data_IF_535414211451
#
_entry.id   IF_535414211451
#
_cell.length_a   1.000
_cell.length_b   1.000
_cell.length_c   1.000
_cell.angle_alpha   90.00
_cell.angle_beta   90.00
_cell.angle_gamma   90.00
#
_symmetry.space_group_name_H-M   'P 1'
#
loop_
_entity.id
_entity.type
_entity.pdbx_description
1 polymer ?
#
# COMPACT_ATOMS: atom_id res chain seq x y z
N UNK A 1 3.58 1.07 31.57
CA UNK A 1 3.26 1.64 30.38
C UNK A 1 3.54 2.76 29.67
N UNK A 2 4.14 2.96 28.72
CA UNK A 2 4.78 3.50 27.66
C UNK A 2 3.35 4.38 27.20
N UNK A 3 3.11 5.20 27.15
CA UNK A 3 1.49 6.05 26.47
C UNK A 3 1.74 5.38 24.81
N UNK A 4 1.11 5.16 24.35
CA UNK A 4 0.71 5.39 22.60
C UNK A 4 1.17 6.77 22.16
N UNK A 5 2.00 6.58 21.06
CA UNK A 5 2.44 8.24 20.43
C UNK A 5 0.90 8.87 20.47
N UNK A 6 0.73 9.79 19.95
CA UNK A 6 -0.43 11.03 19.56
C UNK A 6 -0.12 11.13 18.31
N UNK A 7 -0.94 11.09 17.45
CA UNK A 7 -0.72 12.06 16.01
C UNK A 7 -1.82 12.73 15.88
N UNK A 8 -1.79 13.76 15.89
CA UNK A 8 -3.37 14.90 15.89
C UNK A 8 -3.06 15.23 14.36
N UNK A 9 -4.35 14.76 13.40
CA UNK A 9 -4.71 14.95 12.10
C UNK A 9 -5.98 16.23 12.20
N UNK A 10 -6.30 16.68 10.97
CA UNK A 10 -6.92 17.75 10.35
C UNK A 10 -7.55 17.13 8.93
N UNK A 11 -7.26 16.49 8.12
CA UNK A 11 -7.93 15.77 6.99
C UNK A 11 -7.42 14.07 6.66
N UNK A 12 -8.14 13.07 7.09
CA UNK A 12 -8.38 11.91 6.75
C UNK A 12 -7.51 11.54 5.61
N UNK A 13 -7.87 12.57 4.47
CA UNK A 13 -7.37 11.89 2.92
C UNK A 13 -6.27 12.68 2.67
N UNK A 14 -5.79 13.76 3.56
CA UNK A 14 -4.95 14.62 3.10
C UNK A 14 -3.68 14.43 3.29
N UNK A 15 -3.54 14.03 4.69
CA UNK A 15 -2.74 14.20 6.11
C UNK A 15 -1.70 13.24 5.55
N UNK A 16 -0.44 13.58 5.84
CA UNK A 16 0.56 12.75 5.30
C UNK A 16 1.60 12.19 6.77
N UNK A 17 2.03 11.32 7.37
CA UNK A 17 2.81 11.14 8.36
C UNK A 17 4.05 10.26 8.38
N UNK A 18 4.01 9.63 6.95
CA UNK A 18 5.33 9.12 6.66
C UNK A 18 6.68 9.58 6.73
N UNK A 19 6.82 11.04 6.70
CA UNK A 19 7.70 11.80 6.47
C UNK A 19 8.58 12.00 4.64
N UNK A 20 9.00 12.63 3.85
CA UNK A 20 8.73 12.67 3.28
C UNK A 20 10.29 13.67 2.82
N UNK A 21 11.56 13.16 3.39
CA UNK A 21 12.65 13.91 3.05
C UNK A 21 13.64 14.03 1.67
N UNK A 22 12.67 13.06 0.69
CA UNK A 22 13.29 12.87 -0.76
C UNK A 22 12.78 13.81 -1.94
N UNK A 23 13.88 14.18 -2.46
CA UNK A 23 13.27 15.15 -3.76
C UNK A 23 12.58 14.32 -4.69
N UNK A 24 11.09 14.06 -5.35
CA UNK A 24 10.95 12.91 -6.02
C UNK A 24 11.39 12.86 -7.44
N UNK A 25 11.87 12.07 -7.90
CA UNK A 25 12.12 11.62 -9.30
C UNK A 25 11.27 11.86 -10.03
N UNK A 26 11.51 13.13 -11.37
CA UNK A 26 10.11 12.75 -12.29
C UNK A 26 9.53 11.97 -13.04
N UNK A 27 8.77 11.27 -13.25
CA UNK A 27 8.31 10.56 -13.85
C UNK A 27 7.42 10.88 -15.08
N UNK A 28 7.88 11.19 -16.21
CA UNK A 28 7.55 11.45 -17.48
C UNK A 28 7.50 10.52 -18.17
N UNK A 29 7.59 10.78 -19.69
CA UNK A 29 6.99 9.74 -20.81
C UNK A 29 8.62 8.83 -20.94
N UNK A 30 9.72 9.30 -20.93
CA UNK A 30 10.58 8.69 -21.05
C UNK A 30 11.06 8.05 -19.98
N UNK A 31 10.62 7.74 -18.67
CA UNK A 31 10.37 7.10 -17.36
C UNK A 31 10.15 5.03 -18.04
N UNK A 32 11.55 4.68 -17.56
CA UNK A 32 11.39 3.08 -18.12
C UNK A 32 11.21 2.55 -16.68
N UNK A 33 9.60 1.93 -17.36
CA UNK A 33 9.25 0.83 -16.32
C UNK A 33 9.45 -0.30 -16.24
N UNK A 34 10.81 -0.82 -17.06
CA UNK A 34 10.82 -2.05 -17.52
C UNK A 34 9.97 -2.13 -18.87
N UNK A 35 10.64 -3.68 -19.77
CA UNK A 35 9.99 -3.65 -20.42
C UNK A 35 9.76 -5.43 -20.67
N UNK A 36 9.12 -6.16 -22.05
CA UNK A 36 9.16 -7.65 -22.19
C UNK A 36 10.92 -8.46 -22.57
N UNK A 37 11.75 -7.53 -22.60
CA UNK A 37 12.93 -8.36 -23.06
C UNK A 37 13.12 -9.51 -22.19
N UNK A 38 14.07 -10.10 -22.44
CA UNK A 38 14.65 -11.06 -21.68
C UNK A 38 15.76 -11.01 -20.43
N UNK A 39 16.51 -9.72 -21.08
CA UNK A 39 17.30 -8.99 -20.07
C UNK A 39 16.40 -8.73 -19.05
N UNK A 40 15.29 -7.99 -19.29
CA UNK A 40 14.51 -7.15 -17.82
C UNK A 40 14.01 -8.16 -17.10
N UNK A 41 13.56 -9.89 -17.69
CA UNK A 41 12.71 -10.74 -17.08
C UNK A 41 14.14 -11.79 -16.23
N UNK A 42 15.27 -11.56 -16.59
CA UNK A 42 16.44 -12.31 -15.97
C UNK A 42 16.73 -11.30 -14.75
N UNK A 43 17.13 -10.06 -15.08
CA UNK A 43 17.07 -9.24 -14.29
C UNK A 43 15.66 -9.22 -12.75
N UNK A 44 15.20 -8.83 -13.64
CA UNK A 44 13.99 -9.08 -12.39
C UNK A 44 14.02 -10.57 -11.59
N UNK A 45 14.28 -11.41 -11.95
CA UNK A 45 13.92 -12.65 -11.68
C UNK A 45 15.35 -12.75 -10.60
N UNK A 46 16.26 -11.97 -11.09
CA UNK A 46 17.63 -11.92 -10.05
C UNK A 46 17.37 -11.50 -8.93
N UNK A 47 16.83 -9.74 -9.00
CA UNK A 47 16.95 -8.60 -8.09
C UNK A 47 15.47 -9.69 -7.12
N UNK A 48 14.55 -9.48 -7.97
CA UNK A 48 12.92 -10.09 -6.87
C UNK A 48 13.14 -11.41 -6.00
N UNK A 49 13.32 -12.27 -7.26
CA UNK A 49 13.27 -13.97 -6.02
C UNK A 49 14.61 -14.25 -5.64
N UNK A 50 15.68 -13.84 -6.01
CA UNK A 50 17.17 -14.61 -5.60
C UNK A 50 17.83 -13.35 -4.16
N UNK A 51 17.40 -12.28 -4.58
CA UNK A 51 18.03 -11.14 -3.52
C UNK A 51 17.05 -10.78 -2.30
N UNK A 52 15.91 -9.75 -3.19
CA UNK A 52 14.84 -9.32 -2.22
C UNK A 52 13.83 -10.32 -1.61
N UNK A 53 13.41 -11.30 -2.35
CA UNK A 53 12.12 -12.07 -1.92
C UNK A 53 13.27 -12.99 -0.36
N UNK A 54 14.00 -13.41 -0.33
CA UNK A 54 14.18 -14.27 1.21
C UNK A 54 14.64 -13.01 2.00
N UNK A 55 15.17 -12.16 1.67
CA UNK A 55 15.83 -11.00 2.80
C UNK A 55 14.44 -10.15 3.38
N UNK A 56 13.17 -10.08 2.53
CA UNK A 56 11.89 -9.72 2.96
C UNK A 56 11.11 -10.61 4.17
N UNK A 57 11.09 -12.20 3.18
CA UNK A 57 10.52 -13.19 4.28
C UNK A 57 11.59 -13.18 5.36
N UNK A 58 12.51 -13.05 5.55
CA UNK A 58 13.15 -12.85 7.06
C UNK A 58 12.71 -12.31 7.80
N UNK A 59 12.86 -10.57 6.73
CA UNK A 59 12.69 -9.46 7.58
C UNK A 59 11.22 -9.65 8.28
N UNK A 60 10.20 -9.93 7.48
CA UNK A 60 8.88 -9.68 7.86
C UNK A 60 8.78 -10.70 9.09
N UNK A 61 8.74 -11.76 8.61
CA UNK A 61 8.83 -12.81 9.92
C UNK A 61 9.59 -12.80 10.92
N UNK A 62 10.81 -12.75 11.58
CA UNK A 62 11.40 -12.09 12.35
C UNK A 62 10.99 -10.88 12.84
N UNK A 63 10.77 -9.86 12.24
CA UNK A 63 10.37 -8.90 12.89
C UNK A 63 8.54 -8.50 13.42
N UNK A 64 7.81 -9.26 12.57
CA UNK A 64 6.14 -8.78 12.64
C UNK A 64 6.14 -9.93 13.17
N UNK A 65 6.02 -11.14 12.52
CA UNK A 65 6.25 -12.46 13.27
C UNK A 65 4.67 -12.71 11.88
N UNK A 66 4.73 -12.32 10.83
CA UNK A 66 3.56 -11.98 9.93
C UNK A 66 3.16 -13.82 10.01
N UNK A 67 1.27 -13.60 10.20
CA UNK A 67 0.07 -14.06 9.62
C UNK A 67 -0.81 -14.22 8.53
N UNK A 68 -0.05 -14.92 7.18
CA UNK A 68 -1.85 -14.76 6.31
C UNK A 68 -2.54 -15.54 6.22
N UNK A 69 -3.88 -14.90 6.62
CA UNK A 69 -5.48 -15.78 6.95
C UNK A 69 -6.05 -15.30 5.66
N UNK A 70 -6.89 -16.48 5.33
CA UNK A 70 -7.75 -16.77 4.12
C UNK A 70 -6.74 -16.51 2.76
N UNK A 71 -4.99 -17.08 2.95
CA UNK A 71 -4.73 -16.86 1.52
C UNK A 71 -5.11 -17.81 0.25
N UNK A 72 -5.85 -18.64 0.95
CA UNK A 72 -6.45 -19.52 -0.14
C UNK A 72 -7.25 -19.31 -1.39
N UNK A 73 -7.95 -18.27 -0.83
CA UNK A 73 -9.31 -17.47 -1.98
C UNK A 73 -8.06 -17.14 -3.16
N UNK A 74 -6.88 -16.47 -2.98
CA UNK A 74 -6.68 -16.38 -4.19
C UNK A 74 -5.83 -16.98 -5.21
N UNK A 75 -5.39 -18.82 -4.63
CA UNK A 75 -4.98 -20.03 -4.76
C UNK A 75 -5.46 -20.28 -6.74
N UNK A 76 -6.85 -20.34 -6.62
CA UNK A 76 -7.44 -20.21 -7.97
C UNK A 76 -7.46 -19.41 -9.03
N UNK A 77 -7.10 -18.34 -9.01
CA UNK A 77 -6.34 -17.51 -9.67
C UNK A 77 -4.94 -16.88 -9.89
N UNK A 78 -4.17 -18.16 -9.73
CA UNK A 78 -2.70 -17.77 -9.66
C UNK A 78 -2.13 -18.17 -11.20
N UNK A 79 -2.76 -18.36 -12.16
CA UNK A 79 -2.51 -17.76 -14.04
C UNK A 79 -3.26 -16.74 -14.48
N UNK A 80 -3.52 -16.12 -13.44
CA UNK A 80 -4.58 -15.17 -14.27
C UNK A 80 -4.18 -13.53 -13.65
N UNK A 81 -4.13 -12.40 -14.06
CA UNK A 81 -4.01 -10.94 -13.52
C UNK A 81 -5.17 -10.50 -12.47
N UNK A 82 -4.50 -10.09 -11.03
CA UNK A 82 -5.39 -9.91 -10.51
C UNK A 82 -5.04 -8.48 -9.99
N UNK A 83 -6.24 -7.67 -9.32
CA UNK A 83 -5.90 -6.65 -8.63
C UNK A 83 -6.26 -6.54 -6.98
N UNK A 84 -5.02 -6.18 -6.21
CA UNK A 84 -5.64 -6.00 -5.00
C UNK A 84 -5.16 -4.84 -4.44
N UNK A 85 -6.16 -4.49 -3.53
CA UNK A 85 -6.12 -3.45 -2.07
C UNK A 85 -5.96 -3.62 -0.63
N UNK A 86 -5.20 -2.80 -0.34
CA UNK A 86 -4.72 -2.85 1.43
C UNK A 86 -4.87 -1.58 1.53
N UNK A 87 -4.76 -1.54 3.17
CA UNK A 87 -4.79 -0.47 4.06
C UNK A 87 -3.46 -0.03 3.73
N UNK A 88 -3.33 1.01 4.18
CA UNK A 88 -1.68 1.49 3.95
C UNK A 88 -0.87 2.21 5.45
N UNK A 89 -0.52 1.65 5.70
CA UNK A 89 -0.04 1.82 7.63
C UNK A 89 1.12 0.89 7.86
N UNK A 90 2.19 0.78 7.13
CA UNK A 90 3.92 -0.09 7.56
C UNK A 90 4.63 0.40 6.50
N UNK A 91 5.63 1.66 6.49
CA UNK A 91 6.26 1.83 5.40
C UNK A 91 7.30 0.57 5.19
N UNK A 92 7.52 -0.43 6.11
CA UNK A 92 8.36 -1.08 5.99
C UNK A 92 7.71 -2.71 5.75
N UNK A 93 6.75 -3.16 6.16
CA UNK A 93 5.85 -4.02 5.73
C UNK A 93 5.05 -4.21 4.10
N UNK A 94 4.31 -2.84 4.23
CA UNK A 94 3.33 -2.60 2.96
C UNK A 94 4.05 -2.91 2.06
N UNK A 95 5.43 -2.92 1.13
CA UNK A 95 6.25 -2.90 0.04
C UNK A 95 6.32 -4.86 -0.03
N UNK A 96 6.10 -5.71 1.38
CA UNK A 96 6.99 -6.81 1.07
C UNK A 96 5.59 -7.91 1.51
N UNK A 97 4.54 -7.47 2.39
CA UNK A 97 3.39 -8.40 2.30
C UNK A 97 3.08 -8.81 1.00
N UNK A 98 2.39 -7.75 -0.02
CA UNK A 98 1.78 -8.10 -1.43
C UNK A 98 2.72 -9.06 -1.90
N UNK A 99 3.86 -9.02 -2.60
CA UNK A 99 4.46 -10.39 -2.82
C UNK A 99 4.34 -12.08 -1.98
N UNK A 100 4.21 -11.87 -0.76
CA UNK A 100 4.14 -12.76 0.02
C UNK A 100 2.69 -13.38 0.21
N UNK A 101 1.55 -12.56 -0.13
CA UNK A 101 0.24 -13.09 0.12
C UNK A 101 -0.21 -13.31 -1.28
N UNK A 102 0.26 -12.56 -2.69
CA UNK A 102 0.31 -13.27 -3.84
C UNK A 102 0.75 -13.95 -4.85
N UNK A 103 1.86 -14.50 -3.87
CA UNK A 103 2.48 -15.80 -4.35
C UNK A 103 1.65 -16.85 -4.83
N UNK A 104 2.21 -17.47 -6.55
CA UNK A 104 3.03 -17.00 -7.12
C UNK A 104 3.63 -16.41 -8.00
N UNK A 105 1.83 -15.38 -7.97
CA UNK A 105 2.10 -13.90 -8.77
C UNK A 105 3.37 -13.28 -8.74
N UNK A 106 3.91 -12.73 -9.89
CA UNK A 106 4.84 -11.46 -9.80
C UNK A 106 3.82 -10.58 -9.25
N UNK A 107 4.48 -9.70 -8.61
CA UNK A 107 3.32 -8.27 -7.65
C UNK A 107 4.04 -7.70 -8.17
N UNK A 108 3.50 -6.19 -8.72
CA UNK A 108 3.56 -4.72 -9.34
C UNK A 108 2.79 -4.12 -8.16
N UNK A 109 3.52 -2.89 -7.71
CA UNK A 109 2.33 -2.21 -6.47
C UNK A 109 3.18 -0.53 -7.56
N UNK A 110 1.44 0.01 -7.75
CA UNK A 110 1.27 1.20 -7.92
C UNK A 110 2.00 1.63 -6.67
N UNK A 111 2.91 3.29 -7.01
CA UNK A 111 3.63 4.02 -5.90
C UNK A 111 4.05 5.41 -6.04
N UNK A 112 3.96 6.13 -5.34
CA UNK A 112 4.43 7.86 -5.35
C UNK A 112 5.53 7.60 -5.81
N UNK A 113 6.19 8.52 -6.61
CA UNK A 113 7.71 8.74 -7.17
C UNK A 113 8.66 9.10 -5.99
N UNK A 114 7.98 9.23 -4.69
CA UNK A 114 9.32 9.09 -3.75
C UNK A 114 10.44 7.66 -3.39
N UNK A 115 9.01 7.08 -3.84
CA UNK A 115 9.18 5.22 -3.61
C UNK A 115 10.58 5.13 -4.30
N UNK A 116 10.38 5.60 -5.67
CA UNK A 116 11.45 5.04 -6.63
C UNK A 116 12.66 5.99 -6.85
N UNK A 117 12.67 7.11 -5.87
CA UNK A 117 13.86 8.05 -5.47
C UNK A 117 14.81 7.78 -4.50
N UNK A 118 14.64 6.68 -3.86
CA UNK A 118 15.62 6.37 -2.46
C UNK A 118 16.83 5.84 -3.28
N UNK A 119 18.06 6.71 -2.49
CA UNK A 119 19.20 6.43 -3.03
C UNK A 119 19.37 4.95 -2.88
N UNK A 120 20.26 4.39 -3.56
CA UNK A 120 20.86 3.24 -4.42
C UNK A 120 19.28 2.35 -4.56
N UNK A 121 18.14 2.12 -4.06
CA UNK A 121 17.11 1.68 -3.97
C UNK A 121 16.66 1.90 -6.00
N UNK A 122 16.59 3.42 -6.50
CA UNK A 122 16.10 3.76 -7.31
C UNK A 122 16.50 2.97 -8.54
N UNK A 123 17.86 2.47 -8.58
CA UNK A 123 18.40 1.70 -10.03
C UNK A 123 17.66 0.29 -10.23
N UNK A 124 17.26 -0.55 -9.55
CA UNK A 124 16.77 -1.84 -9.08
C UNK A 124 14.99 -1.52 -8.52
N UNK A 125 14.07 -0.28 -8.29
CA UNK A 125 13.01 -0.68 -8.22
C UNK A 125 11.92 -1.02 -9.46
N UNK A 126 12.36 -0.74 -9.86
CA UNK A 126 11.51 -1.19 -11.30
C UNK A 126 11.78 -2.82 -11.63
N UNK A 127 12.77 -3.25 -11.07
CA UNK A 127 12.90 -5.13 -10.95
C UNK A 127 12.57 -5.53 -10.42
N UNK A 128 11.72 -4.31 -8.89
CA UNK A 128 11.28 -5.20 -7.57
C UNK A 128 9.89 -4.90 -7.70
N UNK A 129 9.33 -4.72 -9.26
CA UNK A 129 7.28 -4.15 -9.23
C UNK A 129 7.18 -3.16 -8.90
N UNK A 130 8.43 -1.93 -8.74
CA UNK A 130 8.10 -0.47 -8.68
C UNK A 130 7.07 -0.24 -9.73
N UNK A 131 5.32 0.46 -9.61
CA UNK A 131 4.98 1.52 -10.99
C UNK A 131 4.53 2.58 -10.41
N UNK A 132 5.65 3.82 -10.64
CA UNK A 132 5.65 4.97 -9.85
C UNK A 132 4.55 5.85 -10.53
N UNK A 133 3.37 6.71 -10.09
CA UNK A 133 2.63 7.12 -10.81
C UNK A 133 2.93 7.91 -11.77
N UNK A 134 2.24 8.37 -13.09
CA UNK A 134 2.69 9.51 -14.02
C UNK A 134 2.72 10.87 -13.17
N UNK A 135 3.62 12.03 -13.48
CA UNK A 135 3.92 13.13 -13.09
C UNK A 135 2.79 14.32 -13.75
N UNK A 136 2.16 13.46 -15.49
CA UNK A 136 1.65 14.54 -16.37
C UNK A 136 1.05 13.34 -17.24
N UNK A 137 0.32 13.66 -18.57
CA UNK A 137 -0.82 13.19 -18.84
C UNK A 137 -0.07 12.93 -19.97
N UNK A 138 1.04 12.67 -20.32
CA UNK A 138 1.81 12.22 -21.65
C UNK A 138 2.41 11.08 -20.84
N UNK A 139 3.13 11.20 -20.04
CA UNK A 139 3.51 10.35 -19.09
C UNK A 139 2.38 8.90 -18.60
N UNK A 140 1.30 9.29 -18.57
CA UNK A 140 0.04 8.41 -18.46
C UNK A 140 -0.19 7.38 -19.44
N UNK A 141 0.31 7.87 -20.48
CA UNK A 141 0.10 6.85 -21.54
C UNK A 141 1.53 5.39 -21.29
N UNK A 142 2.46 6.25 -20.95
CA UNK A 142 3.59 4.66 -20.66
C UNK A 142 3.18 4.01 -19.42
N UNK A 143 2.67 4.78 -18.36
CA UNK A 143 2.00 3.80 -17.06
C UNK A 143 0.80 3.04 -17.88
N UNK A 144 0.08 3.84 -18.40
CA UNK A 144 -1.11 2.69 -18.94
C UNK A 144 -0.70 1.53 -20.00
N UNK A 145 -0.09 1.54 -20.48
CA UNK A 145 0.65 0.66 -21.66
C UNK A 145 1.43 -0.73 -20.41
N UNK A 146 2.26 0.36 -19.52
CA UNK A 146 3.16 -0.70 -19.17
C UNK A 146 2.27 -2.00 -18.01
N UNK A 147 0.93 -1.25 -17.74
CA UNK A 147 -0.20 -1.83 -16.71
C UNK A 147 -0.60 -2.81 -17.81
N UNK A 148 -1.02 -2.78 -18.95
CA UNK A 148 -1.50 -3.62 -19.57
C UNK A 148 -0.64 -4.79 -19.83
N UNK A 149 0.92 -4.17 -20.48
CA UNK A 149 1.78 -5.51 -20.51
C UNK A 149 1.56 -6.12 -18.71
N UNK A 150 1.75 -5.53 -18.07
CA UNK A 150 2.11 -6.61 -16.41
C UNK A 150 0.75 -7.32 -16.35
N UNK A 151 -0.49 -7.13 -16.80
CA UNK A 151 -1.57 -7.89 -16.65
C UNK A 151 -1.81 -8.51 -17.88
N UNK A 152 -1.60 -8.52 -18.97
CA UNK A 152 -0.87 -9.70 -20.03
C UNK A 152 0.28 -10.96 -19.55
N UNK A 153 0.80 -10.32 -18.63
CA UNK A 153 2.03 -11.43 -18.22
C UNK A 153 1.01 -11.90 -17.08
N UNK A 154 -0.10 -11.87 -16.52
CA UNK A 154 -1.16 -12.78 -15.33
C UNK A 154 -0.23 -11.72 -13.95
N UNK A 155 0.06 -10.61 -13.99
CA UNK A 155 0.72 -9.97 -12.32
C UNK A 155 -0.53 -9.79 -11.59
N UNK A 156 -0.06 -9.56 -10.65
CA UNK A 156 -0.46 -9.33 -9.20
C UNK A 156 -0.40 -7.90 -9.41
N UNK A 157 -1.51 -6.50 -9.54
CA UNK A 157 -1.24 -5.45 -9.17
C UNK A 157 -2.15 -4.74 -7.99
N UNK A 158 -1.13 -4.08 -7.20
CA UNK A 158 -1.00 -3.59 -5.74
C UNK A 158 -1.01 -2.27 -5.76
N UNK A 159 -2.41 -1.92 -5.19
CA UNK A 159 -2.61 -0.34 -5.04
C UNK A 159 -3.43 -0.04 -3.64
N UNK A 160 -2.59 0.88 -3.11
CA UNK A 160 -3.05 1.58 -1.83
C UNK A 160 -3.84 2.33 -1.92
N UNK A 161 -5.53 2.19 -1.85
CA UNK A 161 -6.68 3.61 -2.17
C UNK A 161 -6.23 4.40 -1.27
N UNK A 162 -6.00 4.34 0.10
CA UNK A 162 -5.58 5.11 1.18
C UNK A 162 -4.63 6.65 0.36
N UNK A 163 -3.93 6.21 -0.33
CA UNK A 163 -3.06 7.15 -0.82
C UNK A 163 -1.86 7.42 0.11
N UNK A 164 -1.82 8.22 1.44
CA UNK A 164 -0.90 7.85 2.39
C UNK A 164 -0.13 7.13 3.54
N UNK A 165 0.59 7.19 3.84
CA UNK A 165 0.82 5.90 4.85
C UNK A 165 0.82 6.71 6.33
N UNK A 166 -0.67 6.06 7.04
CA UNK A 166 -0.42 6.80 8.34
C UNK A 166 -0.19 5.46 9.21
N UNK A 167 1.44 5.53 10.17
CA UNK A 167 2.50 4.26 10.50
C UNK A 167 0.79 3.78 11.95
N UNK A 168 0.87 2.52 11.92
CA UNK A 168 0.20 1.98 12.65
C UNK A 168 -1.06 1.84 12.79
N UNK A 169 -2.17 2.76 12.25
CA UNK A 169 -3.58 3.22 12.09
C UNK A 169 -3.90 2.01 12.09
N UNK A 170 -5.07 1.60 13.10
CA UNK A 170 -5.68 0.52 13.16
C UNK A 170 -7.32 0.45 12.57
N UNK A 171 -7.75 1.64 11.73
CA UNK A 171 -8.98 2.13 11.25
C UNK A 171 -8.36 1.96 9.51
N UNK A 172 -9.65 2.17 8.88
CA UNK A 172 -9.73 1.99 7.29
C UNK A 172 -9.78 3.46 7.69
N UNK A 173 -8.68 4.73 6.06
CA UNK A 173 -9.26 5.43 6.13
C UNK A 173 -10.24 5.87 4.58
N UNK A 174 -10.86 6.37 4.50
CA UNK A 174 -12.09 6.81 3.26
C UNK A 174 -10.84 6.70 2.45
N UNK A 175 -11.08 6.19 0.74
CA UNK A 175 -10.43 6.55 -0.10
C UNK A 175 -11.28 6.86 -1.48
N UNK A 176 -11.17 7.22 -2.25
CA UNK A 176 -11.76 7.24 -3.92
C UNK A 176 -11.80 6.36 -4.70
N UNK A 177 -12.90 6.31 -5.33
CA UNK A 177 -13.09 5.12 -6.23
C UNK A 177 -12.55 5.20 -7.56
N UNK A 178 -11.37 6.01 -7.91
CA UNK A 178 -10.48 6.17 -8.82
C UNK A 178 -9.82 5.27 -9.55
N UNK A 179 -8.99 4.73 -8.54
CA UNK A 179 -8.20 3.63 -9.26
C UNK A 179 -9.19 1.66 -9.02
N UNK A 180 -10.51 1.66 -9.31
CA UNK A 180 -10.98 0.61 -9.48
C UNK A 180 -11.89 0.77 -10.62
N UNK A 181 -11.24 1.87 -11.47
CA UNK A 181 -11.50 1.67 -12.82
C UNK A 181 -10.65 0.80 -13.20
N UNK A 182 -9.54 0.53 -12.64
CA UNK A 182 -9.00 -0.43 -13.31
C UNK A 182 -8.79 -2.44 -13.61
N UNK A 183 -9.32 -2.91 -12.58
CA UNK A 183 -9.74 -4.04 -12.81
C UNK A 183 -11.27 -4.16 -13.38
N UNK A 184 -12.25 -3.28 -13.36
CA UNK A 184 -12.82 -2.93 -14.44
C UNK A 184 -13.09 -3.12 -15.54
N UNK A 185 -11.72 -2.33 -15.95
CA UNK A 185 -11.56 -1.79 -17.43
C UNK A 185 -10.71 -3.36 -18.04
N UNK A 186 -10.36 -4.09 -17.57
CA UNK A 186 -9.31 -5.35 -17.59
C UNK A 186 -9.92 -6.76 -17.66
N UNK A 187 -11.40 -6.30 -16.66
CA UNK A 187 -12.05 -7.57 -16.57
C UNK A 187 -11.45 -8.92 -15.36
N UNK A 188 -10.37 -7.95 -14.43
CA UNK A 188 -9.75 -8.81 -13.61
C UNK A 188 -10.55 -9.04 -12.09
N UNK A 189 -10.23 -10.46 -11.27
CA UNK A 189 -10.71 -10.24 -10.75
C UNK A 189 -9.91 -9.58 -9.21
N UNK A 190 -10.61 -8.93 -8.24
CA UNK A 190 -10.30 -8.22 -7.11
C UNK A 190 -9.69 -8.53 -5.94
N UNK A 191 -8.99 -8.22 -5.20
CA UNK A 191 -8.76 -9.01 -3.94
C UNK A 191 -9.06 -7.67 -2.64
N UNK A 192 -8.94 -7.59 -1.52
CA UNK A 192 -8.29 -6.89 -0.56
C UNK A 192 -7.31 -7.59 0.43
N UNK A 193 -6.16 -6.80 0.70
CA UNK A 193 -5.56 -7.34 2.42
C UNK A 193 -5.87 -6.06 3.05
N UNK A 194 -6.44 -7.40 4.58
CA UNK A 194 -6.43 -5.93 5.47
C UNK A 194 -4.93 -6.12 6.63
N UNK A 195 -4.23 -5.44 6.48
CA UNK A 195 -3.29 -5.55 7.51
C UNK A 195 -3.56 -5.14 8.78
N UNK A 196 -3.63 -5.46 9.93
CA UNK A 196 -4.06 -5.45 11.35
C UNK A 196 -3.16 -5.83 12.54
N UNK A 197 -3.19 -5.57 13.41
CA UNK A 197 -1.91 -5.49 14.40
C UNK A 197 -2.39 -6.16 15.44
N UNK A 198 -1.78 -7.15 16.36
CA UNK A 198 -1.78 -8.00 17.34
C UNK A 198 -0.77 -7.95 18.33
N UNK A 199 -1.26 -7.95 19.59
CA UNK A 199 -0.51 -7.67 21.15
C UNK A 199 0.67 -9.28 21.01
N UNK A 200 1.53 -9.09 21.24
CA UNK A 200 2.69 -10.09 21.42
C UNK A 200 3.67 -10.07 22.72
N UNK A 201 3.05 -10.79 23.23
CA UNK A 201 3.30 -11.17 25.14
C UNK A 201 5.05 -10.73 25.38
N UNK A 202 5.59 -10.82 24.22
CA UNK A 202 7.37 -10.47 24.82
C UNK A 202 7.78 -9.56 24.12
N UNK A 203 7.11 -8.82 23.22
CA UNK A 203 8.00 -7.78 22.38
C UNK A 203 6.92 -6.33 22.15
N UNK A 204 7.61 -5.39 21.93
CA UNK A 204 6.91 -4.25 22.00
C UNK A 204 6.11 -4.32 20.52
N UNK A 205 6.96 -4.56 19.59
CA UNK A 205 6.78 -4.78 18.02
C UNK A 205 5.22 -5.71 17.83
N UNK A 206 4.43 -5.11 17.53
CA UNK A 206 3.07 -6.36 17.05
C UNK A 206 3.49 -7.25 15.99
N UNK A 207 2.32 -8.00 15.89
CA UNK A 207 2.23 -9.19 15.18
C UNK A 207 1.40 -8.40 13.80
N UNK A 208 2.23 -8.84 12.95
CA UNK A 208 0.95 -8.40 11.41
C UNK A 208 0.26 -9.48 11.03
N UNK A 209 -0.82 -9.64 11.43
CA UNK A 209 -1.93 -10.43 10.46
C UNK A 209 -2.55 -9.91 9.45
N UNK A 210 -2.56 -10.23 8.15
CA UNK A 210 -3.12 -10.05 7.36
C UNK A 210 -4.08 -10.80 6.22
N UNK A 211 -5.51 -10.23 6.52
CA UNK A 211 -6.23 -11.15 5.89
C UNK A 211 -6.48 -10.80 4.67
N UNK A 212 -7.15 -12.01 4.00
CA UNK A 212 -7.13 -12.20 2.58
C UNK A 212 -8.67 -11.96 2.13
N UNK A 213 -9.28 -11.23 1.50
CA UNK A 213 -10.90 -11.14 1.37
C UNK A 213 -11.15 -10.98 -0.28
N UNK A 214 -12.24 -11.88 -0.57
CA UNK A 214 -12.44 -11.82 -2.12
C UNK A 214 -12.63 -13.29 -2.84
N UNK A 215 -12.96 -13.49 -4.24
CA UNK A 215 -12.59 -12.24 -5.40
C UNK A 215 -14.06 -11.11 -5.36
N UNK A 216 -13.76 -10.19 -5.31
CA UNK A 216 -14.86 -9.27 -5.75
C UNK A 216 -14.89 -9.01 -7.65
N UNK A 217 -15.58 -9.43 -8.11
CA UNK A 217 -15.98 -8.83 -9.12
C UNK A 217 -16.78 -7.95 -9.89
N UNK A 218 -16.94 -6.79 -10.39
CA UNK A 218 -18.19 -5.57 -10.77
C UNK A 218 -19.74 -6.17 -11.08
N UNK A 219 -20.82 -5.61 -10.75
CA UNK A 219 -21.90 -6.13 -10.87
C UNK A 219 -22.13 -5.37 -12.16
N UNK A 220 -22.55 -6.46 -13.19
CA UNK A 220 -22.44 -6.31 -14.90
C UNK A 220 -24.06 -5.66 -14.90
N UNK A 221 -25.10 -5.58 -14.27
CA UNK A 221 -26.25 -4.85 -14.20
C UNK A 221 -26.43 -3.36 -14.12
N UNK A 222 -24.89 -3.23 -13.13
CA UNK A 222 -24.57 -1.55 -12.82
C UNK A 222 -23.88 -0.79 -14.49
N UNK A 223 -24.13 0.62 -14.62
CA UNK A 223 -23.37 1.52 -15.86
C UNK A 223 -21.97 1.87 -14.78
N UNK A 224 -20.71 1.98 -15.90
CA UNK A 224 -19.63 2.18 -15.46
C UNK A 224 -19.27 2.75 -14.27
N UNK A 225 -19.67 4.30 -13.91
CA UNK A 225 -19.68 4.68 -12.94
C UNK A 225 -20.07 3.97 -11.43
N UNK A 226 -21.43 3.34 -11.58
CA UNK A 226 -21.57 2.55 -10.54
C UNK A 226 -21.22 1.24 -10.23
N UNK A 227 -20.54 0.81 -10.95
CA UNK A 227 -19.90 -0.44 -10.94
C UNK A 227 -18.44 -0.27 -9.80
N UNK A 228 -17.66 1.20 -10.34
CA UNK A 228 -17.01 1.54 -9.76
C UNK A 228 -17.11 1.80 -8.62
N UNK A 229 -17.98 2.39 -8.33
CA UNK A 229 -18.39 2.82 -6.48
C UNK A 229 -18.91 1.65 -5.92
N UNK A 230 -19.94 0.58 -6.39
CA UNK A 230 -20.24 -0.13 -6.13
C UNK A 230 -19.11 -1.06 -5.75
N UNK A 231 -18.09 -1.54 -6.71
CA UNK A 231 -16.76 -2.12 -6.23
C UNK A 231 -15.94 -1.91 -5.06
N UNK A 232 -15.70 -0.41 -5.22
CA UNK A 232 -15.27 0.23 -4.00
C UNK A 232 -15.89 0.06 -2.87
N UNK A 233 -17.33 0.48 -2.72
CA UNK A 233 -17.60 0.16 -1.31
C UNK A 233 -17.80 -0.99 -0.68
N UNK A 234 -17.86 -2.44 -1.51
CA UNK A 234 -17.38 -3.55 -0.93
C UNK A 234 -16.07 -4.35 -0.55
N UNK A 235 -15.07 -3.24 -1.25
CA UNK A 235 -13.97 -4.18 -0.83
C UNK A 235 -13.61 -2.88 0.41
N UNK A 236 -14.28 -1.38 0.65
CA UNK A 236 -13.73 -0.82 1.74
C UNK A 236 -14.67 -1.48 3.19
N UNK A 237 -16.23 -1.90 2.88
CA UNK A 237 -16.92 -2.70 4.14
C UNK A 237 -16.32 -3.87 4.53
N UNK A 238 -15.34 -4.72 3.82
CA UNK A 238 -14.72 -5.94 3.94
C UNK A 238 -13.09 -5.39 4.88
N UNK A 239 -12.70 -4.46 4.07
CA UNK A 239 -11.40 -3.63 5.19
C UNK A 239 -11.73 -3.37 6.34
N UNK A 240 -12.99 -2.68 6.18
CA UNK A 240 -13.67 -2.14 7.45
C UNK A 240 -13.66 -3.07 8.55
N UNK A 241 -14.53 -4.52 7.74
CA UNK A 241 -14.56 -5.51 8.95
C UNK A 241 -13.63 -6.39 9.23
N UNK A 242 -12.38 -6.11 8.87
CA UNK A 242 -11.36 -6.54 9.04
C UNK A 242 -10.38 -6.06 10.05
N UNK A 243 -10.71 -4.98 9.96
CA UNK A 243 -9.97 -3.93 10.95
C UNK A 243 -10.17 -3.73 12.34
N UNK A 244 -11.31 -4.47 12.50
CA UNK A 244 -11.78 -4.87 13.83
C UNK A 244 -11.08 -5.60 14.55
N UNK A 245 -10.95 -6.46 13.75
CA UNK A 245 -9.32 -7.65 14.79
C UNK A 245 -8.24 -6.95 15.46
N UNK A 246 -7.74 -5.68 15.13
CA UNK A 246 -6.59 -4.83 15.69
C UNK A 246 -7.16 -5.32 17.00
N UNK A 247 -5.73 -5.49 17.96
CA UNK A 247 -5.75 -5.78 19.42
C UNK A 247 -5.27 -5.25 20.18
N UNK A 248 -4.33 -3.79 19.01
CA UNK A 248 -3.39 -3.11 19.82
C UNK A 248 -3.23 -2.17 19.30
N UNK A 249 -3.33 -1.10 20.06
CA UNK A 249 -3.32 0.76 18.99
C UNK A 249 -1.98 1.26 19.55
N UNK A 250 -0.84 1.26 18.97
CA UNK A 250 0.52 1.71 19.15
C UNK A 250 0.85 3.13 19.20
N UNK A 251 -0.05 3.88 18.44
CA UNK A 251 0.13 5.08 17.52
C UNK A 251 -2.29 5.49 17.80
N UNK A 252 -2.23 6.87 18.58
CA UNK A 252 -3.32 7.04 19.16
C UNK A 252 -3.49 8.33 18.21
N UNK A 253 -4.42 8.55 17.08
CA UNK A 253 -5.17 9.35 16.06
C UNK A 253 -5.95 9.77 16.76
N UNK A 254 -5.84 11.30 16.65
CA UNK A 254 -6.91 12.17 17.13
C UNK A 254 -7.13 13.42 15.96
N UNK A 255 -7.92 13.51 15.77
CA UNK A 255 -9.09 14.37 14.64
C UNK A 255 -8.82 15.70 15.35
N UNK A 256 -7.96 17.04 14.84
CA UNK A 256 -8.38 18.24 15.77
C UNK A 256 -9.36 18.99 15.03
N UNK A 257 -10.61 19.70 15.71
CA UNK A 257 -11.77 20.40 15.06
C UNK A 257 -11.45 21.64 14.73
N UNK A 258 -11.78 22.26 13.52
CA UNK A 258 -11.59 23.73 13.42
C UNK A 258 -11.88 24.97 14.67
N UNK A 259 -12.66 24.25 15.38
CA UNK A 259 -13.36 25.19 16.79
C UNK A 259 -12.47 25.07 17.92
N UNK A 260 -11.87 24.02 17.95
CA UNK A 260 -10.51 24.82 19.42
C UNK A 260 -10.08 25.70 19.37
N UNK A 261 -10.20 26.66 19.90
CA UNK A 261 -8.95 27.83 20.37
C UNK A 261 -7.96 28.26 19.87
N UNK A 262 -7.57 29.30 19.17
CA UNK A 262 -6.33 29.37 18.71
C UNK A 262 -4.75 29.37 19.58
N UNK A 263 -4.97 29.67 21.16
CA UNK A 263 -4.50 28.87 22.04
C UNK A 263 -4.11 27.53 22.67
N UNK A 264 -4.80 26.55 22.23
CA UNK A 264 -4.59 25.14 22.20
C UNK A 264 -3.71 24.26 20.89
N UNK A 265 -4.36 25.60 19.38
CA UNK A 265 -3.69 24.95 18.51
C UNK A 265 -2.55 25.37 18.49
N UNK A 266 -1.50 26.30 18.72
CA UNK A 266 -0.68 26.69 19.26
C UNK A 266 0.53 26.15 20.07
N UNK A 267 -0.55 25.51 21.35
CA UNK A 267 0.46 24.81 22.02
C UNK A 267 0.89 23.29 21.61
N UNK A 268 -0.60 22.62 20.52
CA UNK A 268 -0.35 21.94 19.94
C UNK A 268 1.07 21.31 18.88
N UNK A 269 0.82 22.89 18.08
CA UNK A 269 2.16 23.06 16.94
C UNK A 269 3.41 22.89 17.82
N UNK A 270 3.41 23.52 19.11
CA UNK A 270 5.12 23.79 19.77
C UNK A 270 5.17 22.62 20.09
N UNK A 271 4.10 21.64 21.09
CA UNK A 271 4.43 20.21 20.97
C UNK A 271 5.00 19.04 19.86
N UNK A 272 4.31 19.75 18.35
CA UNK A 272 4.94 18.99 17.64
C UNK A 272 6.20 18.94 16.78
N UNK A 273 6.63 20.42 16.85
CA UNK A 273 7.84 21.03 16.86
C UNK A 273 9.07 20.35 17.70
N UNK A 274 8.79 20.60 19.07
CA UNK A 274 9.58 20.23 20.19
C UNK A 274 9.72 18.18 20.02
N UNK A 275 8.84 17.24 19.32
CA UNK A 275 8.85 15.84 19.13
C UNK A 275 9.92 15.43 17.54
N UNK A 276 9.46 16.89 16.91
CA UNK A 276 10.71 16.73 15.87
C UNK A 276 11.74 17.41 15.93
N UNK A 277 12.74 18.06 17.31
CA UNK A 277 13.64 18.48 17.13
C UNK A 277 14.47 17.68 18.56
N UNK A 278 14.00 16.86 18.72
CA UNK A 278 14.15 15.82 19.68
C UNK A 278 14.65 14.52 18.84
N UNK A 279 14.72 14.39 17.58
CA UNK A 279 14.64 13.03 16.55
C UNK A 279 16.63 13.45 16.06
N UNK A 280 16.59 14.98 15.80
CA UNK A 280 18.14 15.14 14.91
C UNK A 280 19.43 14.98 16.10
N UNK A 281 19.06 14.84 17.94
CA UNK A 281 19.94 15.08 18.69
C UNK A 281 20.08 13.45 18.68
#
# INVERSE_FOLDING_TARGET
>A
MKHPNVIYYKDELNDEFAGDSLIPRKIDETYWYGDNSLFFKIMRFFWYKIVAHPIAIAFILFKYHLKIVNRNVIKPYKKQPVFVFANHTNNLADPIIPTLVSFPHSTYIVVNANNVSIPFLRRVTHFLGALPLPDNMAATKNFMNTLKLRISEGASIMIYPEAHIWPFYTKIRPFADSSFRYPIQHGCPTFCFTNTYQKRRFSKTPRIVTYVDGPFFPDEALDRKEKQADLRNRVYAAMCERSKMNNVELIKYIKVEESDNPATTAALSEKVETAESNKEN
#
